data_IF_485067317490
#
_entry.id   IF_485067317490
#
_cell.length_a   1.000
_cell.length_b   1.000
_cell.length_c   1.000
_cell.angle_alpha   90.00
_cell.angle_beta   90.00
_cell.angle_gamma   90.00
#
_symmetry.space_group_name_H-M   'P 1'
#
loop_
_entity.id
_entity.type
_entity.pdbx_description
1 polymer ?
#
# COMPACT_ATOMS: atom_id res chain seq x y z
N UNK A 1 -41.01 26.34 35.06
CA UNK A 1 -40.93 25.43 34.85
C UNK A 1 -40.73 25.07 33.61
N UNK A 2 -41.35 25.81 32.47
CA UNK A 2 -41.40 25.85 30.74
C UNK A 2 -40.13 25.73 30.45
N UNK A 3 -39.17 26.32 31.50
CA UNK A 3 -37.76 26.37 30.28
C UNK A 3 -37.09 25.26 30.42
N UNK A 4 -37.13 24.44 31.60
CA UNK A 4 -36.76 22.75 31.46
C UNK A 4 -37.10 21.91 30.68
N UNK A 5 -38.41 21.70 29.84
CA UNK A 5 -38.71 21.39 28.94
C UNK A 5 -38.10 21.56 27.63
N UNK A 6 -37.85 22.89 27.60
CA UNK A 6 -37.37 23.88 26.67
C UNK A 6 -36.03 23.23 26.36
N UNK A 7 -35.27 23.27 27.19
CA UNK A 7 -33.79 22.84 27.41
C UNK A 7 -33.43 21.31 26.74
N UNK A 8 -34.85 20.47 27.64
CA UNK A 8 -34.72 18.96 27.78
C UNK A 8 -35.16 18.35 26.01
N UNK A 9 -35.91 19.37 25.19
CA UNK A 9 -36.40 19.18 23.91
C UNK A 9 -34.94 19.71 23.39
N UNK A 10 -34.22 20.54 23.61
CA UNK A 10 -33.59 20.96 22.85
C UNK A 10 -31.85 19.79 22.78
N UNK A 11 -32.11 19.23 23.84
CA UNK A 11 -30.85 18.03 23.95
C UNK A 11 -31.15 17.03 22.93
N UNK A 12 -32.34 16.81 22.88
CA UNK A 12 -33.42 15.56 22.40
C UNK A 12 -33.03 15.67 20.79
N UNK A 13 -32.96 16.77 20.20
CA UNK A 13 -32.68 17.12 19.29
C UNK A 13 -31.16 16.92 18.32
N UNK A 14 -30.32 17.12 19.20
CA UNK A 14 -28.88 17.17 19.13
C UNK A 14 -28.75 15.83 19.37
N UNK A 15 -28.88 15.21 19.95
CA UNK A 15 -28.96 13.77 19.73
C UNK A 15 -29.28 12.98 18.92
N UNK A 16 -30.35 13.10 18.02
CA UNK A 16 -31.08 12.39 16.94
C UNK A 16 -30.10 12.87 15.13
N UNK A 17 -28.78 13.63 15.34
CA UNK A 17 -28.35 14.30 14.15
C UNK A 17 -26.97 13.30 13.67
N UNK A 18 -26.61 12.03 14.02
CA UNK A 18 -25.86 10.98 13.91
C UNK A 18 -25.68 10.06 13.36
N UNK A 19 -26.85 9.81 12.49
CA UNK A 19 -26.65 8.51 11.67
C UNK A 19 -25.69 8.54 9.85
N UNK A 20 -24.76 9.21 10.01
CA UNK A 20 -23.60 8.53 8.99
C UNK A 20 -23.59 7.39 8.39
N UNK A 21 -24.38 7.49 7.90
CA UNK A 21 -24.79 5.78 6.79
C UNK A 21 -24.02 6.14 5.79
N UNK A 22 -22.51 5.96 5.61
CA UNK A 22 -21.69 6.00 4.67
C UNK A 22 -22.63 5.29 3.31
N UNK A 23 -23.39 5.95 2.02
CA UNK A 23 -23.42 5.19 1.24
C UNK A 23 -22.39 4.80 -0.17
N UNK A 24 -21.79 4.09 0.41
CA UNK A 24 -20.64 3.15 -0.43
C UNK A 24 -21.19 2.77 -2.07
N UNK A 25 -22.21 2.98 -2.78
CA UNK A 25 -22.48 2.90 -3.84
C UNK A 25 -20.88 3.59 -5.05
N UNK A 26 -20.59 2.48 -5.41
CA UNK A 26 -19.60 2.77 -6.44
C UNK A 26 -17.81 2.75 -6.26
N UNK A 27 -17.65 2.35 -4.58
CA UNK A 27 -17.04 1.91 -3.69
C UNK A 27 -16.67 0.30 -3.31
N UNK A 28 -15.40 0.00 -3.69
CA UNK A 28 -15.48 -1.27 -2.59
C UNK A 28 -14.99 -1.30 -1.58
N UNK A 29 -15.56 -1.26 -0.79
CA UNK A 29 -15.10 -1.38 0.98
C UNK A 29 -14.14 -2.97 0.96
N UNK A 30 -13.00 -2.67 2.07
CA UNK A 30 -12.05 -3.72 2.24
C UNK A 30 -13.15 -5.39 1.97
N UNK A 31 -14.15 -5.43 2.84
CA UNK A 31 -15.12 -6.23 3.49
C UNK A 31 -15.83 -6.66 1.88
N UNK A 32 -15.61 -5.96 0.82
CA UNK A 32 -16.32 -6.26 -0.36
C UNK A 32 -15.58 -6.78 -1.83
N UNK A 33 -14.07 -6.18 -1.25
CA UNK A 33 -13.27 -6.91 -2.02
C UNK A 33 -12.52 -8.15 -1.66
N UNK A 34 -12.39 -8.61 -2.72
CA UNK A 34 -11.17 -10.46 -2.83
C UNK A 34 -13.00 -11.54 -2.71
N UNK A 35 -14.18 -10.90 -3.18
CA UNK A 35 -14.80 -11.61 -3.62
C UNK A 35 -15.05 -12.41 -4.67
N UNK A 36 -14.08 -12.78 -5.42
CA UNK A 36 -13.85 -12.43 -6.98
C UNK A 36 -12.24 -13.29 -7.51
N UNK A 37 -12.01 -13.69 -8.59
CA UNK A 37 -10.88 -14.18 -8.91
C UNK A 37 -10.37 -12.68 -9.71
N UNK A 38 -10.94 -12.18 -10.50
CA UNK A 38 -10.24 -10.96 -10.68
C UNK A 38 -9.99 -9.98 -9.82
N UNK A 39 -10.49 -9.32 -8.52
CA UNK A 39 -10.39 -8.66 -7.35
C UNK A 39 -8.97 -9.19 -7.02
N UNK A 40 -9.25 -10.80 -6.76
CA UNK A 40 -8.04 -11.22 -5.89
C UNK A 40 -6.67 -10.93 -6.89
N UNK A 41 -6.97 -11.56 -8.25
CA UNK A 41 -5.35 -11.09 -9.40
C UNK A 41 -5.39 -9.66 -9.17
N UNK A 42 -6.27 -8.62 -9.31
CA UNK A 42 -6.20 -6.77 -8.93
C UNK A 42 -5.16 -6.56 -7.76
N UNK A 43 -5.38 -7.26 -6.66
CA UNK A 43 -4.57 -7.30 -5.29
C UNK A 43 -3.37 -7.80 -5.78
N UNK A 44 -2.93 -9.26 -6.27
CA UNK A 44 -1.39 -9.54 -6.82
C UNK A 44 -0.37 -8.41 -7.64
N UNK A 45 -1.47 -8.20 -8.36
CA UNK A 45 -1.25 -7.07 -9.67
C UNK A 45 -0.52 -6.24 -8.95
N UNK A 46 -0.90 -5.08 -7.93
CA UNK A 46 -0.73 -4.34 -7.05
C UNK A 46 0.66 -4.58 -6.05
N UNK A 47 0.97 -5.48 -6.27
CA UNK A 47 2.38 -6.15 -5.86
C UNK A 47 3.49 -5.79 -6.31
N UNK A 48 3.61 -5.81 -8.08
CA UNK A 48 4.13 -5.20 -9.13
C UNK A 48 4.29 -4.02 -8.92
N UNK A 49 3.58 -2.74 -8.37
CA UNK A 49 3.97 -1.28 -8.54
C UNK A 49 4.83 -1.41 -7.83
N UNK A 50 4.91 -1.48 -6.34
CA UNK A 50 6.49 -0.80 -5.68
C UNK A 50 7.77 -1.42 -6.56
N UNK A 51 7.50 -3.21 -7.03
CA UNK A 51 8.91 -2.99 -7.77
C UNK A 51 9.16 -2.59 -9.33
N UNK A 52 8.10 -1.70 -10.07
CA UNK A 52 8.42 -0.93 -10.76
C UNK A 52 8.64 0.42 -10.43
N UNK A 53 8.95 0.65 -9.22
CA UNK A 53 9.64 2.04 -8.98
C UNK A 53 11.03 1.48 -8.48
N UNK A 54 10.96 0.68 -7.99
CA UNK A 54 12.17 0.34 -7.04
C UNK A 54 13.58 0.09 -8.13
N UNK A 55 12.99 -0.52 -9.43
CA UNK A 55 13.55 -1.35 -10.67
C UNK A 55 13.52 0.06 -11.87
N UNK A 56 13.53 1.04 -11.26
CA UNK A 56 14.06 2.23 -11.84
C UNK A 56 15.90 2.71 -11.70
N UNK A 57 15.92 3.76 -12.60
CA UNK A 57 17.29 4.48 -13.02
C UNK A 57 18.10 4.05 -11.07
N UNK A 58 17.39 4.90 -10.85
CA UNK A 58 17.87 5.27 -9.08
C UNK A 58 18.49 3.61 -8.47
N UNK A 59 17.49 2.44 -8.63
CA UNK A 59 18.40 1.08 -8.08
C UNK A 59 19.85 1.24 -8.61
N UNK A 60 19.19 0.95 -9.88
CA UNK A 60 21.23 1.52 -10.80
C UNK A 60 22.25 2.06 -10.22
N UNK A 61 21.63 3.61 -9.67
CA UNK A 61 22.70 3.93 -9.71
C UNK A 61 22.67 4.10 -7.68
N UNK A 62 22.30 3.60 -6.89
CA UNK A 62 21.98 3.01 -5.84
C UNK A 62 23.14 2.18 -5.82
N UNK A 63 23.03 0.90 -6.34
CA UNK A 63 24.11 -0.07 -6.61
C UNK A 63 25.25 -0.24 -7.28
N UNK A 64 24.79 0.27 -8.56
CA UNK A 64 26.12 0.67 -9.40
C UNK A 64 27.07 1.77 -9.64
N UNK A 65 26.10 3.03 -9.11
CA UNK A 65 26.79 4.01 -9.26
C UNK A 65 27.73 4.47 -8.55
N UNK A 66 28.02 3.86 -7.41
CA UNK A 66 28.83 3.83 -6.10
C UNK A 66 30.14 3.35 -6.22
N UNK A 67 29.68 2.12 -7.38
CA UNK A 67 31.15 1.44 -7.93
C UNK A 67 31.79 2.05 -8.83
N UNK A 68 33.52 1.28 -9.29
CA UNK A 68 34.23 2.32 -9.73
C UNK A 68 34.06 1.48 -11.19
N UNK A 69 33.01 0.71 -11.25
CA UNK A 69 32.20 0.26 -12.71
C UNK A 69 31.65 1.12 -13.28
N UNK A 70 30.43 2.04 -13.57
CA UNK A 70 29.93 3.27 -13.66
C UNK A 70 30.11 4.61 -12.90
N UNK A 71 30.26 5.53 -14.19
CA UNK A 71 30.76 6.96 -13.79
C UNK A 71 29.27 7.94 -14.40
N UNK A 72 28.65 8.54 -13.61
CA UNK A 72 27.95 8.81 -13.50
C UNK A 72 28.11 10.79 -14.03
N UNK A 73 27.74 11.46 -14.91
CA UNK A 73 28.12 13.05 -15.31
C UNK A 73 27.19 13.97 -14.71
N UNK A 74 26.27 13.59 -14.23
CA UNK A 74 25.45 14.41 -13.67
C UNK A 74 25.63 15.01 -12.46
N UNK A 75 26.60 14.33 -11.59
CA UNK A 75 27.21 15.09 -10.13
C UNK A 75 25.74 14.38 -9.03
N UNK A 76 25.33 13.17 -8.96
CA UNK A 76 24.72 12.96 -8.20
C UNK A 76 25.89 12.72 -6.93
N UNK A 77 24.94 13.47 -5.71
CA UNK A 77 26.19 12.75 -4.48
C UNK A 77 25.88 11.27 -4.22
N UNK A 78 25.09 10.69 -4.36
CA UNK A 78 25.26 8.67 -4.53
C UNK A 78 26.58 8.42 -5.31
N UNK A 79 26.83 8.73 -6.43
CA UNK A 79 27.63 8.57 -6.95
C UNK A 79 29.10 9.07 -6.39
N UNK A 80 29.37 10.18 -5.49
CA UNK A 80 30.16 10.50 -5.01
C UNK A 80 30.36 10.09 -3.25
N UNK A 81 29.43 9.10 -2.67
CA UNK A 81 29.56 8.30 -1.55
C UNK A 81 29.46 9.28 -0.75
N UNK A 82 29.17 10.19 -0.98
CA UNK A 82 28.27 11.59 -0.16
C UNK A 82 26.86 11.02 0.68
N UNK A 83 26.72 9.91 1.47
CA UNK A 83 25.48 9.64 1.57
C UNK A 83 25.52 9.62 3.00
N UNK A 84 24.75 9.81 3.81
CA UNK A 84 24.54 10.04 5.38
C UNK A 84 23.37 9.56 5.96
N UNK A 85 22.39 9.72 7.07
CA UNK A 85 21.48 9.24 7.80
C UNK A 85 20.56 10.50 7.55
N UNK A 86 21.07 11.51 7.42
CA UNK A 86 20.37 12.73 7.42
C UNK A 86 19.94 13.05 5.76
N UNK A 87 20.78 12.50 4.96
CA UNK A 87 20.82 12.05 3.13
C UNK A 87 20.72 10.94 2.31
N UNK A 88 19.65 9.94 2.81
CA UNK A 88 19.89 8.60 2.60
C UNK A 88 20.01 8.24 0.91
N UNK A 89 19.81 9.67 0.34
CA UNK A 89 19.68 9.51 -1.14
C UNK A 89 18.42 8.64 -1.87
N UNK A 90 19.22 8.08 -2.92
CA UNK A 90 17.68 6.69 -3.30
C UNK A 90 17.98 5.36 -2.50
N UNK A 91 18.58 5.47 -1.39
CA UNK A 91 18.33 4.46 -0.62
C UNK A 91 17.15 5.11 0.24
N UNK A 92 16.31 6.01 0.57
CA UNK A 92 15.23 6.67 0.97
C UNK A 92 13.82 5.92 0.56
N UNK A 93 14.48 5.86 -0.97
CA UNK A 93 13.64 5.54 -1.81
C UNK A 93 13.43 3.50 -2.26
N UNK A 94 14.63 2.71 -2.12
CA UNK A 94 14.90 1.45 -1.51
C UNK A 94 13.98 1.22 -0.46
N UNK A 95 13.87 1.68 0.46
CA UNK A 95 13.51 1.27 1.90
C UNK A 95 11.95 1.99 1.85
N UNK A 96 11.21 2.83 1.10
CA UNK A 96 9.96 3.06 1.19
C UNK A 96 9.35 2.08 -0.20
N UNK A 97 9.77 2.09 -0.66
CA UNK A 97 9.16 0.67 -1.96
C UNK A 97 9.20 -0.50 -1.66
N UNK A 98 10.44 -0.88 -0.96
CA UNK A 98 10.70 -2.18 -0.22
C UNK A 98 9.66 -2.34 0.41
N UNK A 99 9.48 -1.74 1.42
CA UNK A 99 8.25 -2.01 2.38
C UNK A 99 6.91 -1.32 2.08
N UNK A 100 6.88 -0.86 1.13
CA UNK A 100 5.60 -0.77 0.49
C UNK A 100 5.42 -1.77 -0.38
N UNK A 101 6.29 -2.64 -0.68
CA UNK A 101 5.92 -3.97 -1.34
C UNK A 101 5.63 -5.03 -0.47
N UNK A 102 6.37 -5.18 0.58
CA UNK A 102 5.84 -6.31 1.44
C UNK A 102 4.47 -5.69 1.80
N UNK A 103 4.25 -4.89 2.04
CA UNK A 103 2.63 -4.22 2.98
C UNK A 103 1.51 -4.77 2.04
N UNK A 104 1.56 -4.75 0.74
CA UNK A 104 0.90 -4.67 -0.30
C UNK A 104 0.47 -6.68 -0.57
N UNK A 105 1.83 -6.99 -0.63
CA UNK A 105 1.92 -8.39 -0.85
C UNK A 105 0.97 -9.25 0.58
N UNK A 106 1.28 -8.61 2.30
CA UNK A 106 0.91 -9.12 3.44
C UNK A 106 -0.69 -9.05 3.12
N UNK A 107 -1.17 -7.66 2.66
CA UNK A 107 -2.83 -7.61 2.23
C UNK A 107 -3.30 -8.27 1.40
N UNK A 108 -2.40 -8.61 0.67
CA UNK A 108 -2.87 -9.41 -0.86
C UNK A 108 -3.17 -10.93 -0.43
N UNK A 109 -1.84 -11.64 0.62
CA UNK A 109 -1.87 -12.75 0.82
C UNK A 109 -3.30 -13.00 2.42
N UNK A 110 -3.34 -12.31 3.09
CA UNK A 110 -4.60 -12.06 4.31
C UNK A 110 -5.66 -11.88 3.37
N UNK A 111 -5.71 -11.17 2.33
CA UNK A 111 -7.67 -11.24 1.80
C UNK A 111 -7.50 -12.20 1.20
N UNK A 112 -6.66 -12.80 0.26
CA UNK A 112 -6.85 -13.76 -0.73
C UNK A 112 -7.21 -14.99 0.15
N UNK A 113 -6.23 -15.68 0.82
CA UNK A 113 -6.83 -16.37 1.90
C UNK A 113 -7.85 -16.42 2.34
N UNK A 114 -8.67 -15.44 2.59
CA UNK A 114 -10.08 -15.49 2.91
C UNK A 114 -11.36 -14.95 1.87
N UNK A 115 -10.79 -15.46 0.90
CA UNK A 115 -11.56 -14.72 -0.20
C UNK A 115 -12.54 -16.62 -0.69
N UNK A 116 -13.61 -16.29 -0.88
CA UNK A 116 -14.24 -17.15 -1.73
C UNK A 116 -14.32 -17.80 -2.83
N UNK A 117 -13.86 -17.77 -2.76
CA UNK A 117 -13.27 -17.93 -4.62
C UNK A 117 -12.33 -19.40 -4.57
N UNK A 118 -12.20 -20.40 -5.88
CA UNK A 118 -11.95 -21.43 -5.86
C UNK A 118 -10.35 -21.80 -5.62
N UNK A 119 -10.09 -23.51 -4.64
CA UNK A 119 -8.73 -23.48 -3.66
C UNK A 119 -7.66 -23.41 -4.96
N UNK A 120 -7.68 -24.23 -5.98
CA UNK A 120 -6.72 -23.91 -6.78
C UNK A 120 -6.01 -22.70 -7.33
N UNK A 121 -7.41 -21.87 -7.52
CA UNK A 121 -7.04 -20.23 -7.99
C UNK A 121 -6.55 -19.37 -6.93
N UNK A 122 -7.14 -19.46 -5.71
CA UNK A 122 -6.80 -19.21 -4.34
C UNK A 122 -5.03 -19.31 -4.00
N UNK A 123 -4.66 -20.57 -4.33
CA UNK A 123 -3.14 -21.38 -3.53
C UNK A 123 -2.63 -20.43 -4.67
N UNK A 124 -2.47 -20.31 -6.18
CA UNK A 124 -1.76 -19.71 -6.95
C UNK A 124 -1.45 -18.36 -6.45
N UNK A 125 -2.55 -18.07 -6.71
CA UNK A 125 -2.55 -16.19 -6.54
C UNK A 125 -1.53 -16.20 -5.16
N UNK A 126 -2.07 -16.47 -4.02
CA UNK A 126 -1.28 -16.47 -2.78
C UNK A 126 0.25 -17.07 -2.73
N UNK A 127 0.43 -18.34 -3.74
CA UNK A 127 1.95 -18.52 -3.72
C UNK A 127 2.61 -17.19 -4.75
N UNK A 128 1.87 -16.92 -5.53
CA UNK A 128 2.68 -15.72 -6.37
C UNK A 128 2.67 -14.44 -5.26
N UNK A 129 2.19 -13.93 -4.69
CA UNK A 129 2.00 -12.90 -3.88
C UNK A 129 3.22 -13.11 -2.31
N UNK A 130 3.51 -14.18 -2.21
CA UNK A 130 4.21 -14.97 -0.82
C UNK A 130 5.78 -14.60 -2.08
N UNK A 131 6.17 -15.27 -3.33
CA UNK A 131 7.13 -15.14 -3.62
C UNK A 131 7.70 -13.41 -4.10
N UNK A 132 6.51 -12.91 -4.65
CA UNK A 132 6.91 -11.31 -4.51
C UNK A 132 6.92 -10.51 -3.54
N UNK A 133 6.55 -10.95 -2.45
CA UNK A 133 6.53 -11.01 -0.73
C UNK A 133 8.47 -11.15 -0.46
N UNK A 134 9.13 -12.30 -0.90
CA UNK A 134 10.09 -12.48 -1.10
C UNK A 134 11.39 -12.41 -1.35
N UNK A 135 11.27 -12.07 -2.56
CA UNK A 135 12.08 -10.89 -3.66
C UNK A 135 12.42 -9.65 -2.60
#
# INVERSE_FOLDING_TARGET
MKTKYILLILTAWITASCSLQEDTEGFSTPGDFYKTKTQCQSAVNSCYIPLKNLYTYKMMIATEGVTDLMYIASGTQDAQLDISPSQPRFGADMWTYGYRGVMYCNMAVTGIENSPIDEKDRNSLVAEAKVLRAF
#
